data_IF_432082853261
#
_entry.id   IF_432082853261
#
_cell.length_a   1.000
_cell.length_b   1.000
_cell.length_c   1.000
_cell.angle_alpha   90.00
_cell.angle_beta   90.00
_cell.angle_gamma   90.00
#
_symmetry.space_group_name_H-M   'P 1'
#
loop_
_entity.id
_entity.type
_entity.pdbx_description
1 polymer ?
#
# COMPACT_ATOMS: atom_id res chain seq x y z
N UNK A 1 -9.16 5.18 -10.62
CA UNK A 1 -8.43 5.43 -10.23
C UNK A 1 -6.83 5.48 -9.62
N UNK A 2 -6.32 6.71 -9.03
CA UNK A 2 -4.55 6.02 -9.80
C UNK A 2 -3.95 5.86 -8.18
N UNK A 3 -4.55 5.50 -7.20
CA UNK A 3 -4.34 5.15 -5.91
C UNK A 3 -3.70 3.71 -6.00
N UNK A 4 -4.20 2.68 -6.61
CA UNK A 4 -3.53 1.41 -7.11
C UNK A 4 -2.38 0.92 -7.74
N UNK A 5 -1.97 2.50 -9.14
CA UNK A 5 -0.71 2.06 -9.10
C UNK A 5 0.31 2.88 -8.37
N UNK A 6 0.03 3.54 -7.28
CA UNK A 6 0.69 4.00 -6.12
C UNK A 6 0.75 3.26 -5.23
N UNK A 7 -0.02 2.41 -4.93
CA UNK A 7 0.28 1.26 -4.25
C UNK A 7 1.75 0.46 -4.86
N UNK A 8 1.29 -0.49 -6.06
CA UNK A 8 2.56 -1.47 -6.74
C UNK A 8 3.98 0.15 -6.99
N UNK A 9 3.85 0.80 -7.34
CA UNK A 9 5.03 1.76 -7.24
C UNK A 9 5.74 2.03 -6.45
N UNK A 10 4.79 2.08 -4.35
CA UNK A 10 5.20 2.26 -3.36
C UNK A 10 5.76 0.77 -3.45
N UNK A 11 5.50 -0.26 -3.63
CA UNK A 11 6.54 -1.63 -3.57
C UNK A 11 7.66 -1.64 -3.93
N UNK A 12 7.43 -1.41 -5.49
CA UNK A 12 9.28 -1.12 -5.90
C UNK A 12 9.77 -0.39 -5.45
N UNK A 13 9.20 0.96 -5.08
CA UNK A 13 10.24 1.65 -4.63
C UNK A 13 11.05 1.51 -3.05
N UNK A 14 10.26 0.36 -2.11
CA UNK A 14 10.32 -0.29 -0.99
C UNK A 14 11.97 -1.10 -1.89
N UNK A 15 11.60 -1.75 -2.78
CA UNK A 15 11.95 -3.03 -2.77
C UNK A 15 13.47 -2.81 -3.56
N UNK A 16 13.70 -1.44 -4.37
CA UNK A 16 14.48 -0.62 -5.12
C UNK A 16 15.50 -0.38 -3.48
N UNK A 17 14.80 0.20 -2.23
CA UNK A 17 15.46 0.68 -1.52
C UNK A 17 16.24 -0.03 -0.87
N UNK A 18 15.26 -1.49 -0.41
CA UNK A 18 16.45 -2.84 0.51
C UNK A 18 17.21 -3.73 -0.04
N UNK A 19 17.12 -3.65 -1.43
CA UNK A 19 18.31 -4.02 -1.96
C UNK A 19 18.38 -5.62 -1.72
N UNK A 20 18.59 -6.19 -0.76
CA UNK A 20 18.70 -7.17 -0.06
C UNK A 20 17.89 -8.28 -0.73
N UNK A 21 18.24 -9.40 -1.11
CA UNK A 21 17.84 -10.60 -1.62
C UNK A 21 16.96 -11.19 -0.77
N UNK A 22 17.61 -10.68 0.63
CA UNK A 22 17.18 -11.78 1.71
C UNK A 22 15.65 -11.27 2.83
N UNK A 23 15.72 -9.64 2.43
CA UNK A 23 14.86 -8.80 3.49
C UNK A 23 13.29 -9.08 2.70
N UNK A 24 12.39 -9.47 3.42
CA UNK A 24 11.19 -9.14 3.42
C UNK A 24 10.90 -7.78 3.40
N UNK A 25 9.98 -7.22 2.32
CA UNK A 25 9.87 -5.64 2.03
C UNK A 25 8.06 -5.83 3.15
N UNK A 26 8.49 -5.02 4.40
CA UNK A 26 7.23 -4.98 5.07
C UNK A 26 6.19 -4.04 4.79
N UNK A 27 4.80 -3.71 4.62
CA UNK A 27 3.86 -2.61 4.44
C UNK A 27 3.29 -1.94 5.57
N UNK A 28 4.53 -2.36 6.74
CA UNK A 28 4.31 -0.81 7.81
C UNK A 28 5.79 -0.98 8.53
N UNK A 29 6.18 -0.07 9.57
CA UNK A 29 7.28 0.36 10.34
C UNK A 29 6.78 -0.69 11.79
N UNK A 30 8.32 -1.31 11.72
CA UNK A 30 8.56 -2.11 12.94
C UNK A 30 9.11 -1.24 14.06
N UNK A 31 9.71 -0.22 13.98
CA UNK A 31 10.10 0.44 15.14
C UNK A 31 9.52 1.13 15.70
N UNK A 32 8.35 2.20 15.22
CA UNK A 32 8.13 3.51 15.92
C UNK A 32 6.33 3.40 16.37
N UNK A 33 5.61 2.69 15.67
CA UNK A 33 4.11 3.16 15.85
C UNK A 33 3.36 2.36 15.04
N UNK A 34 3.75 0.94 14.59
CA UNK A 34 3.01 -0.23 13.41
C UNK A 34 1.73 0.60 12.63
N UNK A 35 2.65 1.80 11.93
CA UNK A 35 1.83 2.36 11.73
C UNK A 35 2.26 1.52 9.33
N UNK A 36 1.00 1.90 8.87
CA UNK A 36 0.97 1.39 7.32
C UNK A 36 2.16 2.06 6.95
N UNK A 37 2.89 2.24 5.70
CA UNK A 37 3.80 2.86 4.96
C UNK A 37 2.58 4.11 3.97
N UNK A 38 1.89 3.36 4.06
CA UNK A 38 0.42 4.34 2.83
C UNK A 38 -0.42 4.49 3.77
N UNK A 39 -0.27 4.68 5.00
CA UNK A 39 -1.69 5.43 6.13
C UNK A 39 -1.74 6.79 5.35
N UNK A 40 -0.99 7.89 4.93
CA UNK A 40 -1.45 8.73 4.24
C UNK A 40 -2.42 8.99 3.17
N UNK A 41 -2.65 7.67 2.21
CA UNK A 41 -3.27 7.80 0.58
C UNK A 41 -4.84 7.59 1.76
N UNK A 42 -5.11 6.34 2.69
CA UNK A 42 -6.24 6.25 3.14
C UNK A 42 -6.64 7.23 3.83
N UNK A 43 -5.78 8.06 4.52
CA UNK A 43 -6.45 9.43 5.36
C UNK A 43 -6.98 10.50 4.11
N UNK A 44 -6.52 10.70 2.89
CA UNK A 44 -6.87 11.71 2.22
C UNK A 44 -8.09 10.98 1.34
N UNK A 45 -8.41 9.33 0.90
CA UNK A 45 -9.57 9.18 0.49
C UNK A 45 -10.47 8.87 1.53
N UNK A 46 -10.46 8.73 2.89
CA UNK A 46 -11.27 8.52 3.83
C UNK A 46 -12.98 9.29 3.85
N UNK A 47 -12.72 10.34 3.49
CA UNK A 47 -13.67 11.41 3.58
C UNK A 47 -15.22 11.07 2.45
N UNK A 48 -15.22 10.55 1.44
CA UNK A 48 -15.79 10.08 0.71
C UNK A 48 -16.24 8.58 0.39
N UNK A 49 -17.18 7.99 0.74
CA UNK A 49 -17.40 7.33 1.00
C UNK A 49 -17.34 6.06 -0.40
N UNK A 50 -17.56 6.48 -1.46
CA UNK A 50 -17.77 5.72 -2.92
C UNK A 50 -16.43 5.70 -2.97
N UNK A 51 -15.23 6.81 -3.02
CA UNK A 51 -13.44 6.35 -3.05
C UNK A 51 -13.08 5.30 -1.99
N UNK A 52 -13.52 5.65 -0.80
CA UNK A 52 -13.21 4.85 0.26
C UNK A 52 -13.69 3.46 -0.27
N UNK A 53 -14.61 3.18 -0.40
CA UNK A 53 -15.00 1.35 -0.80
C UNK A 53 -14.24 1.16 -2.08
N UNK A 54 -14.45 2.18 -3.06
CA UNK A 54 -14.19 1.70 -4.35
C UNK A 54 -12.02 1.19 -4.00
N UNK A 55 -11.31 2.10 -3.39
CA UNK A 55 -10.15 1.73 -3.01
C UNK A 55 -9.91 0.74 -2.39
N UNK A 56 -10.75 0.29 -1.16
CA UNK A 56 -10.16 -0.81 -0.56
C UNK A 56 -10.88 -2.27 -1.38
N UNK A 57 -11.88 -2.21 -2.27
CA UNK A 57 -12.21 -3.22 -3.15
C UNK A 57 -11.14 -3.11 -4.04
N UNK A 58 -10.48 -2.20 -5.10
CA UNK A 58 -9.32 -2.04 -5.91
C UNK A 58 -8.20 -2.94 -4.89
N UNK A 59 -7.92 -2.43 -3.83
CA UNK A 59 -6.56 -3.06 -2.83
C UNK A 59 -7.06 -4.48 -2.89
N UNK A 60 -7.76 -5.09 -2.22
CA UNK A 60 -8.24 -6.15 -1.63
C UNK A 60 -8.31 -7.16 -3.64
N UNK A 61 -8.74 -6.82 -4.21
CA UNK A 61 -8.47 -7.26 -5.86
C UNK A 61 -7.31 -7.78 -6.10
N UNK A 62 -6.60 -6.40 -5.64
CA UNK A 62 -5.06 -6.07 -6.01
C UNK A 62 -4.08 -7.67 -5.50
N UNK A 63 -4.27 -8.13 -4.13
CA UNK A 63 -4.02 -9.15 -3.57
C UNK A 63 -4.07 -10.16 -4.19
N UNK A 64 -5.48 -10.54 -4.45
CA UNK A 64 -6.03 -11.67 -4.96
C UNK A 64 -6.20 -12.28 -6.55
N UNK A 65 -5.40 -11.09 -7.40
CA UNK A 65 -5.68 -11.60 -8.70
C UNK A 65 -4.05 -11.78 -9.36
N UNK A 66 -3.66 -11.88 -7.83
CA UNK A 66 -1.57 -12.53 -8.55
C UNK A 66 -1.41 -13.54 -6.97
N UNK A 67 -2.43 -14.14 -6.88
CA UNK A 67 -2.37 -15.95 -6.04
C UNK A 67 -2.02 -16.98 -7.61
#
# INVERSE_FOLDING_TARGET
>A
MKAVAGMKMSYQVQQAIVDSKDTVVRGFRQDETNTALCSHLYTMVRGNRQHRRAFLISLLNLFDDNA
#
